data_IF_719173395384
#
_entry.id   IF_719173395384
#
_cell.length_a   1.000
_cell.length_b   1.000
_cell.length_c   1.000
_cell.angle_alpha   90.00
_cell.angle_beta   90.00
_cell.angle_gamma   90.00
#
_symmetry.space_group_name_H-M   'P 1'
#
loop_
_entity.id
_entity.type
_entity.pdbx_description
1 polymer ?
#
# COMPACT_ATOMS: atom_id res chain seq x y z
N UNK A 1 0.88 18.28 -7.61
CA UNK A 1 1.39 16.78 -7.79
C UNK A 1 2.34 16.65 -8.38
N UNK A 2 3.08 16.10 -7.93
CA UNK A 2 3.82 14.76 -8.52
C UNK A 2 3.97 13.05 -8.77
N UNK A 3 3.71 12.26 -9.29
CA UNK A 3 3.28 10.51 -9.44
C UNK A 3 4.81 10.58 -10.37
N UNK A 4 5.55 9.25 -8.93
CA UNK A 4 7.18 8.65 -9.19
C UNK A 4 6.28 7.31 -9.40
N UNK A 5 6.58 6.23 -10.22
CA UNK A 5 6.32 4.86 -10.31
C UNK A 5 7.43 4.39 -9.38
N UNK A 6 7.49 2.98 -8.60
CA UNK A 6 8.51 2.29 -8.23
C UNK A 6 8.56 1.32 -9.22
N UNK A 7 7.86 0.37 -8.92
CA UNK A 7 7.56 -0.68 -9.42
C UNK A 7 5.94 -1.56 -8.70
N UNK A 8 5.32 -2.32 -9.54
CA UNK A 8 3.96 -2.83 -9.30
C UNK A 8 2.97 -1.38 -8.74
N UNK A 9 2.17 -1.77 -7.46
CA UNK A 9 1.67 -0.58 -7.17
C UNK A 9 2.27 0.34 -6.34
N UNK A 10 3.18 0.17 -5.33
CA UNK A 10 4.78 0.88 -5.09
C UNK A 10 4.47 2.19 -6.09
N UNK A 11 4.38 3.54 -4.96
CA UNK A 11 4.69 4.73 -5.98
C UNK A 11 4.91 5.66 -4.48
N UNK A 12 5.33 6.48 -5.40
CA UNK A 12 5.52 8.12 -4.35
C UNK A 12 4.81 9.16 -5.05
N UNK A 13 3.95 9.49 -4.06
CA UNK A 13 2.79 10.52 -4.28
C UNK A 13 3.44 12.12 -3.75
N UNK A 14 3.96 12.83 -4.53
CA UNK A 14 4.12 14.43 -3.74
C UNK A 14 2.89 14.94 -4.25
N UNK A 15 2.43 15.34 -3.02
CA UNK A 15 0.94 16.12 -2.99
C UNK A 15 1.17 17.34 -2.09
N UNK A 16 0.52 18.62 -2.88
CA UNK A 16 0.78 20.29 -1.67
C UNK A 16 2.05 20.05 -0.71
N UNK A 17 3.23 19.36 -1.23
CA UNK A 17 4.66 19.69 -0.66
C UNK A 17 4.77 18.40 -0.06
N UNK A 18 4.41 17.54 0.63
CA UNK A 18 3.80 16.27 1.01
C UNK A 18 4.24 15.10 0.14
N UNK A 19 5.03 14.25 0.56
CA UNK A 19 6.01 12.78 0.10
C UNK A 19 5.04 11.82 0.41
N UNK A 20 3.98 10.48 0.02
CA UNK A 20 3.28 9.95 0.63
C UNK A 20 3.93 8.28 -0.36
N UNK A 21 4.66 7.78 0.29
CA UNK A 21 4.59 5.74 -0.17
C UNK A 21 3.54 5.50 -0.31
N UNK A 22 3.20 4.88 -1.53
CA UNK A 22 1.92 4.15 -1.15
C UNK A 22 2.37 2.59 -1.54
N UNK A 23 1.51 1.92 -1.12
CA UNK A 23 2.19 0.19 -1.32
C UNK A 23 3.75 -0.31 -1.49
N UNK A 24 4.17 -0.12 -0.71
CA UNK A 24 5.75 -0.64 -0.45
C UNK A 24 5.55 -2.35 -0.85
N UNK A 25 6.16 -2.95 -2.16
CA UNK A 25 6.26 -4.10 -1.88
C UNK A 25 8.02 -3.89 -1.98
N UNK A 26 8.94 -4.21 -1.43
CA UNK A 26 10.32 -3.78 -1.35
C UNK A 26 11.27 -5.31 -1.41
N UNK A 27 10.70 -6.52 -1.54
CA UNK A 27 11.44 -7.97 -1.82
C UNK A 27 12.25 -7.71 -3.07
N UNK A 28 13.43 -8.56 -2.92
CA UNK A 28 14.04 -8.54 -4.33
C UNK A 28 13.19 -9.30 -5.40
N UNK A 29 14.10 -9.18 -6.31
CA UNK A 29 12.82 -10.18 -7.36
C UNK A 29 13.05 -11.90 -7.19
N UNK A 30 11.25 -12.21 -7.94
CA UNK A 30 11.62 -13.63 -7.71
C UNK A 30 11.73 -14.26 -5.88
N UNK A 31 11.27 -12.91 -5.13
CA UNK A 31 11.29 -13.65 -3.46
C UNK A 31 10.08 -14.79 -3.18
N UNK A 32 9.17 -14.06 -4.25
CA UNK A 32 7.73 -14.94 -3.47
C UNK A 32 7.60 -15.58 -4.66
N UNK A 33 6.41 -17.01 -4.19
CA UNK A 33 5.81 -17.95 -5.62
C UNK A 33 4.91 -17.29 -5.98
N UNK A 34 4.98 -18.04 -6.95
CA UNK A 34 3.59 -17.66 -7.90
C UNK A 34 2.36 -17.79 -6.98
N UNK A 35 1.76 -16.92 -7.42
CA UNK A 35 -0.06 -16.98 -7.15
C UNK A 35 -0.21 -17.88 -7.63
N UNK A 36 -1.02 -18.93 -7.33
CA UNK A 36 -1.94 -20.07 -7.91
C UNK A 36 -2.92 -19.56 -8.66
N UNK A 37 -3.41 -20.62 -10.10
CA UNK A 37 -4.36 -20.20 -10.53
C UNK A 37 -3.89 -18.68 -11.27
N UNK A 38 -3.53 -18.10 -11.06
CA UNK A 38 -2.76 -16.51 -11.89
C UNK A 38 -2.20 -16.69 -12.87
N UNK A 39 -2.30 -15.57 -13.77
CA UNK A 39 -2.10 -15.91 -15.43
C UNK A 39 -0.35 -15.40 -15.49
N UNK A 40 0.75 -16.56 -15.02
CA UNK A 40 1.76 -16.02 -14.52
C UNK A 40 2.90 -16.58 -15.87
N UNK A 41 3.72 -15.90 -16.59
CA UNK A 41 4.95 -16.45 -17.05
C UNK A 41 5.82 -16.06 -16.57
N UNK A 42 6.34 -16.45 -15.20
CA UNK A 42 7.97 -16.03 -13.89
C UNK A 42 8.20 -17.20 -13.24
N UNK A 43 9.17 -17.09 -12.77
CA UNK A 43 9.40 -17.68 -11.48
C UNK A 43 9.24 -17.18 -10.36
N UNK A 44 8.72 -16.47 -10.51
CA UNK A 44 8.35 -15.77 -8.87
C UNK A 44 7.64 -13.98 -8.72
N UNK A 45 7.36 -13.64 -7.77
CA UNK A 45 6.94 -12.25 -7.12
C UNK A 45 8.04 -11.46 -7.06
N UNK A 46 8.28 -10.23 -6.71
CA UNK A 46 8.21 -8.97 -8.00
C UNK A 46 8.84 -9.89 -8.94
N UNK A 47 8.94 -9.65 -10.51
CA UNK A 47 9.27 -10.09 -11.35
C UNK A 47 10.53 -9.83 -11.83
N UNK A 48 10.54 -8.31 -11.52
CA UNK A 48 11.79 -7.36 -11.44
C UNK A 48 12.30 -7.19 -10.31
N UNK A 49 13.66 -6.36 -10.39
CA UNK A 49 14.12 -5.84 -8.86
C UNK A 49 13.54 -4.35 -8.89
N UNK A 50 14.05 -3.79 -7.85
CA UNK A 50 13.38 -2.44 -7.22
C UNK A 50 14.43 -1.62 -8.03
N UNK A 51 13.87 -0.33 -8.76
CA UNK A 51 15.07 0.64 -9.85
C UNK A 51 15.82 1.37 -8.76
N UNK A 52 16.05 0.99 -7.69
CA UNK A 52 16.78 2.11 -6.24
C UNK A 52 17.04 1.36 -5.20
N UNK A 53 17.53 1.37 -3.82
CA UNK A 53 17.58 0.87 -3.09
C UNK A 53 16.91 1.59 -2.47
N UNK A 54 16.20 -0.10 -1.49
CA UNK A 54 14.71 0.13 -0.59
C UNK A 54 14.59 1.93 0.47
N UNK A 55 16.06 2.10 0.67
CA UNK A 55 16.25 2.91 1.88
C UNK A 55 16.10 4.29 1.08
N UNK A 56 16.09 4.11 -0.64
CA UNK A 56 16.31 6.17 -1.18
C UNK A 56 14.61 6.12 -1.30
N UNK A 57 13.50 5.31 -0.95
CA UNK A 57 12.39 5.40 -0.15
C UNK A 57 11.91 6.13 0.68
N UNK A 58 12.49 6.13 1.76
CA UNK A 58 12.30 6.36 3.15
C UNK A 58 11.98 7.53 3.51
N UNK A 59 12.39 8.79 2.22
CA UNK A 59 12.55 10.13 2.44
C UNK A 59 11.05 10.31 2.19
N UNK A 60 10.05 10.21 2.95
CA UNK A 60 8.61 10.45 3.10
C UNK A 60 7.83 10.72 4.08
N UNK A 61 7.02 11.45 3.97
CA UNK A 61 6.42 12.38 5.38
C UNK A 61 5.14 11.33 6.04
N UNK A 62 4.58 10.03 4.83
CA UNK A 62 3.87 9.05 5.35
C UNK A 62 3.94 8.01 4.67
N UNK A 63 3.45 6.82 5.22
CA UNK A 63 3.39 5.45 4.67
C UNK A 63 1.81 5.05 4.08
N UNK A 64 1.22 4.86 3.08
CA UNK A 64 0.16 4.55 2.59
C UNK A 64 -0.21 2.94 2.52
N UNK A 65 -0.81 2.13 3.08
CA UNK A 65 -1.35 0.58 2.61
C UNK A 65 -2.59 0.83 2.29
N UNK A 66 -2.88 0.33 0.98
CA UNK A 66 -4.37 0.37 0.76
C UNK A 66 -5.26 -1.32 1.21
N UNK A 67 -4.56 -2.55 1.28
CA UNK A 67 -4.70 -3.15 1.76
C UNK A 67 -3.39 -3.98 2.26
N UNK A 68 -3.50 -5.26 2.79
CA UNK A 68 -3.21 -5.98 3.41
C UNK A 68 -2.51 -7.57 2.75
N UNK A 69 -2.35 -7.18 1.01
CA UNK A 69 -1.63 -7.77 0.57
C UNK A 69 0.15 -8.04 -0.18
N UNK A 70 0.67 -9.15 -0.31
CA UNK A 70 1.77 -9.07 -0.22
C UNK A 70 2.82 -8.18 -1.29
N UNK A 71 2.01 -8.12 -2.49
CA UNK A 71 2.14 -7.04 -3.40
C UNK A 71 1.97 -5.81 -3.30
N UNK A 72 1.18 -5.23 -1.92
CA UNK A 72 1.21 -3.88 -1.72
C UNK A 72 1.81 -3.49 -0.56
N UNK A 73 2.16 -4.85 0.49
CA UNK A 73 2.56 -4.25 1.70
C UNK A 73 3.17 -5.68 2.10
N UNK A 74 4.76 -5.90 2.19
CA UNK A 74 5.46 -7.43 2.19
C UNK A 74 6.25 -7.04 3.40
N UNK A 75 6.81 -8.57 3.78
CA UNK A 75 7.60 -8.69 4.70
C UNK A 75 8.55 -7.64 4.80
N UNK A 76 9.45 -7.65 3.57
CA UNK A 76 10.72 -6.59 3.18
C UNK A 76 10.26 -5.33 4.01
N UNK A 77 9.09 -4.46 3.70
CA UNK A 77 8.78 -3.24 3.71
C UNK A 77 8.58 -3.27 5.42
N UNK A 78 7.70 -4.10 6.12
CA UNK A 78 7.59 -4.51 7.46
C UNK A 78 8.30 -4.58 8.04
N UNK A 79 10.07 -4.94 7.58
CA UNK A 79 11.10 -5.23 8.28
C UNK A 79 12.10 -3.84 8.10
N UNK A 80 12.02 -3.18 7.06
CA UNK A 80 12.72 -2.06 6.68
C UNK A 80 12.52 -0.94 6.61
N UNK A 81 10.80 -0.43 5.97
CA UNK A 81 10.62 1.20 6.91
C UNK A 81 10.72 1.28 8.09
N UNK A 82 11.31 2.63 8.54
CA UNK A 82 11.36 3.30 9.71
C UNK A 82 10.02 3.26 10.24
N UNK A 83 9.44 2.86 11.67
CA UNK A 83 8.48 2.75 12.19
C UNK A 83 7.75 3.56 12.81
N UNK A 84 8.56 4.75 13.06
CA UNK A 84 8.26 6.15 13.60
C UNK A 84 7.14 6.97 12.37
N UNK A 85 7.75 6.54 11.04
CA UNK A 85 7.30 7.10 10.03
C UNK A 85 5.07 6.83 10.09
N UNK A 86 4.50 7.81 9.83
CA UNK A 86 3.27 7.84 9.96
C UNK A 86 2.57 7.13 8.92
N UNK A 87 1.72 6.02 9.44
CA UNK A 87 1.00 4.85 7.90
C UNK A 87 -0.52 4.99 8.82
N UNK A 88 -0.75 5.13 7.22
CA UNK A 88 -2.94 5.14 6.74
C UNK A 88 -3.05 3.54 6.30
N UNK A 89 -3.82 2.84 6.73
CA UNK A 89 -4.58 1.55 6.50
C UNK A 89 -6.05 1.84 6.48
N UNK A 90 -6.52 0.88 5.68
CA UNK A 90 -7.60 1.14 5.67
C UNK A 90 -8.80 0.81 6.23
N UNK A 91 -8.39 -0.30 7.25
CA UNK A 91 -9.35 -0.87 8.35
C UNK A 91 -8.79 -0.85 9.69
N UNK A 92 -9.33 -0.92 10.77
CA UNK A 92 -8.97 -1.20 11.95
C UNK A 92 -7.98 -2.74 12.58
N UNK A 93 -8.84 -3.56 11.34
CA UNK A 93 -8.12 -4.88 11.20
C UNK A 93 -6.23 -4.30 10.79
N UNK A 94 -6.13 -4.07 9.22
CA UNK A 94 -4.60 -3.79 8.97
C UNK A 94 -4.01 -2.89 9.99
N UNK A 95 -4.83 -1.93 10.61
CA UNK A 95 -4.13 -1.06 11.68
C UNK A 95 -3.29 -1.96 12.54
N UNK A 96 -4.54 -2.64 13.61
CA UNK A 96 -3.74 -3.88 14.27
C UNK A 96 -2.79 -4.44 14.08
N UNK A 97 -2.63 -4.97 13.18
CA UNK A 97 -1.57 -5.76 12.00
C UNK A 97 -0.13 -5.19 12.22
N UNK A 98 -0.47 -3.34 11.94
CA UNK A 98 0.64 -2.68 11.35
C UNK A 98 1.38 -2.55 12.42
N UNK A 99 0.56 -2.08 13.58
CA UNK A 99 1.00 -2.19 14.96
C UNK A 99 2.04 -3.66 15.57
N UNK A 100 1.39 -5.04 15.35
CA UNK A 100 2.13 -5.73 15.95
C UNK A 100 3.22 -6.05 15.16
N UNK A 101 3.84 -5.28 13.88
CA UNK A 101 4.79 -5.33 13.52
C UNK A 101 5.88 -4.44 13.45
N UNK A 102 5.12 -3.77 14.57
CA UNK A 102 6.52 -2.45 15.40
C UNK A 102 5.91 -0.91 14.76
N UNK A 103 4.56 -0.53 13.65
CA UNK A 103 4.37 1.10 13.48
C UNK A 103 3.99 1.88 14.86
N UNK A 104 4.55 3.00 14.88
CA UNK A 104 4.14 3.48 16.27
C UNK A 104 3.28 4.11 15.95
N UNK A 105 2.71 4.95 14.90
CA UNK A 105 2.01 6.06 14.25
C UNK A 105 1.12 5.27 13.38
N UNK A 106 0.28 4.89 13.04
CA UNK A 106 -0.85 3.81 12.12
C UNK A 106 -2.22 4.51 12.69
N UNK A 107 -2.48 5.44 11.48
CA UNK A 107 -3.88 6.14 11.42
C UNK A 107 -4.75 5.51 10.26
N UNK A 108 -6.08 5.71 10.67
CA UNK A 108 -7.23 5.20 9.27
C UNK A 108 -7.32 6.08 8.11
N UNK A 109 -7.33 5.21 7.08
CA UNK A 109 -8.19 6.19 5.86
C UNK A 109 -9.69 5.80 6.32
N UNK A 110 -10.61 7.03 6.06
CA UNK A 110 -11.92 6.82 6.56
C UNK A 110 -12.41 7.99 4.91
N UNK A 111 -13.99 7.37 4.72
CA UNK A 111 -14.53 7.77 3.99
C UNK A 111 -15.12 9.38 3.80
N UNK A 112 -15.18 10.23 5.42
CA UNK A 112 -15.77 11.51 6.09
C UNK A 112 -14.02 12.51 5.61
N UNK A 113 -12.64 11.71 5.23
CA UNK A 113 -11.85 12.34 5.37
C UNK A 113 -10.50 12.01 6.46
N UNK A 114 -9.55 11.94 6.19
CA UNK A 114 -8.26 11.70 7.48
C UNK A 114 -7.47 12.78 7.28
N UNK A 115 -7.31 13.69 7.99
CA UNK A 115 -6.11 14.93 7.72
C UNK A 115 -4.89 14.61 8.17
N UNK A 116 -4.08 15.26 7.43
CA UNK A 116 -2.26 15.29 7.45
C UNK A 116 -1.76 16.13 6.63
N UNK A 117 -1.39 16.86 8.15
CA UNK A 117 -0.52 18.10 7.18
C UNK A 117 -0.70 19.13 6.29
N UNK A 118 -2.00 19.30 6.36
CA UNK A 118 -2.94 20.36 5.25
C UNK A 118 -3.20 19.48 4.09
N UNK A 119 -3.26 18.03 4.17
CA UNK A 119 -3.76 17.05 3.15
C UNK A 119 -4.92 16.13 3.68
N UNK A 120 -6.21 16.14 3.46
CA UNK A 120 -6.73 15.56 3.94
C UNK A 120 -6.97 14.22 2.69
N UNK A 121 -6.93 12.75 3.56
CA UNK A 121 -7.03 11.62 2.35
C UNK A 121 -8.59 10.74 2.55
N UNK A 122 -8.99 10.70 1.93
CA UNK A 122 -10.44 10.09 1.48
C UNK A 122 -10.20 8.74 1.24
N UNK A 123 -10.66 7.43 1.94
CA UNK A 123 -11.19 6.15 1.48
C UNK A 123 -12.07 6.30 0.72
N UNK A 124 -11.77 5.16 -0.31
CA UNK A 124 -12.50 4.66 -1.65
C UNK A 124 -12.92 3.51 -1.29
N UNK A 125 -14.20 2.96 -1.71
CA UNK A 125 -15.11 1.57 -1.45
C UNK A 125 -13.50 1.41 -2.49
N UNK A 126 -13.44 -0.59 -2.65
CA UNK A 126 -12.87 -1.32 -3.72
C UNK A 126 -13.89 -2.63 -3.80
N UNK A 127 -13.91 -2.86 -5.04
CA UNK A 127 -13.94 -4.30 -4.66
C UNK A 127 -13.11 -5.34 -5.98
N UNK A 128 -12.62 -6.02 -4.92
CA UNK A 128 -11.19 -6.33 -5.31
C UNK A 128 -11.82 -7.99 -5.57
N UNK A 129 -12.55 -8.38 -6.44
CA UNK A 129 -13.25 -9.95 -6.87
C UNK A 129 -14.46 -10.17 -6.16
N UNK A 130 -14.98 -9.45 -5.32
CA UNK A 130 -15.87 -10.24 -4.32
C UNK A 130 -16.82 -10.95 -5.41
N UNK A 131 -16.79 -10.60 -7.01
CA UNK A 131 -18.27 -11.09 -7.39
C UNK A 131 -17.66 -12.23 -8.54
N UNK A 132 -16.01 -12.90 -7.96
CA UNK A 132 -15.64 -13.71 -8.64
C UNK A 132 -15.70 -15.09 -7.95
N UNK A 133 -15.97 -16.12 -7.82
CA UNK A 133 -16.26 -17.49 -7.06
C UNK A 133 -14.99 -17.88 -7.12
N UNK A 134 -13.90 -17.87 -8.24
CA UNK A 134 -12.71 -18.66 -8.17
C UNK A 134 -11.72 -17.68 -7.30
N UNK A 135 -12.05 -16.61 -7.55
CA UNK A 135 -10.48 -15.18 -6.83
C UNK A 135 -11.20 -15.22 -4.89
N UNK A 136 -12.97 -15.54 -4.79
CA UNK A 136 -13.33 -15.75 -3.01
C UNK A 136 -12.90 -16.87 -2.83
N UNK A 137 -12.76 -18.06 -3.57
CA UNK A 137 -12.24 -19.59 -3.09
C UNK A 137 -10.14 -19.40 -3.17
N UNK A 138 -9.96 -18.58 -3.54
CA UNK A 138 -8.85 -18.11 -3.50
C UNK A 138 -7.92 -17.27 -2.31
N UNK A 139 -8.61 -16.30 -1.87
CA UNK A 139 -8.71 -15.75 -0.79
C UNK A 139 -9.02 -16.50 0.43
N UNK A 140 -10.26 -17.33 0.48
CA UNK A 140 -10.53 -18.38 1.40
C UNK A 140 -9.27 -19.43 2.13
N UNK A 141 -9.12 -19.97 0.83
CA UNK A 141 -8.15 -21.06 0.90
C UNK A 141 -6.53 -20.28 1.34
N UNK A 142 -5.83 -19.61 0.91
CA UNK A 142 -5.21 -18.68 0.92
C UNK A 142 -4.97 -17.80 2.30
N UNK A 143 -5.86 -17.75 3.07
CA UNK A 143 -6.53 -16.86 4.08
C UNK A 143 -5.74 -14.99 3.97
N UNK A 144 -6.54 -14.32 2.58
CA UNK A 144 -6.07 -13.40 2.13
C UNK A 144 -7.40 -12.62 2.58
N UNK A 145 -7.06 -11.25 2.39
CA UNK A 145 -8.25 -10.49 2.58
C UNK A 145 -8.92 -9.91 1.46
N UNK A 146 -10.23 -10.01 1.24
CA UNK A 146 -11.23 -9.01 -0.14
C UNK A 146 -10.89 -8.08 0.00
N UNK A 147 -10.38 -7.23 1.51
CA UNK A 147 -11.15 -5.93 1.23
C UNK A 147 -9.67 -5.22 1.23
N UNK A 148 -9.90 -3.84 0.04
CA UNK A 148 -9.24 -2.98 -0.43
C UNK A 148 -9.89 -1.76 -0.36
N UNK A 149 -8.93 -0.65 -0.47
CA UNK A 149 -9.32 0.80 -0.79
C UNK A 149 -8.99 1.42 -1.66
N UNK A 150 -9.11 2.70 -2.35
CA UNK A 150 -8.54 3.16 -2.88
C UNK A 150 -8.15 5.22 -2.01
N UNK A 151 -7.70 5.86 -1.94
CA UNK A 151 -7.39 6.96 -1.40
C UNK A 151 -7.24 8.14 -2.29
N UNK A 152 -8.22 9.21 -2.10
CA UNK A 152 -8.04 10.40 -2.69
C UNK A 152 -7.54 11.85 -2.10
N UNK A 153 -6.86 12.33 -2.58
CA UNK A 153 -5.98 13.29 -1.65
C UNK A 153 -6.63 14.90 -1.97
N UNK A 154 -7.07 15.37 -1.11
CA UNK A 154 -7.56 17.20 -0.91
C UNK A 154 -6.51 17.85 -0.22
N UNK A 155 -6.54 18.93 -0.75
CA UNK A 155 -5.72 20.19 -0.33
C UNK A 155 -6.08 21.36 -0.89
N UNK A 156 -5.54 22.60 -0.04
CA UNK A 156 -5.90 24.13 -0.83
C UNK A 156 -4.78 24.29 -1.46
N UNK A 157 -3.68 23.59 -1.66
CA UNK A 157 -2.40 23.84 -2.02
C UNK A 157 -2.42 23.75 -3.65
N UNK A 158 -3.51 22.72 -4.13
CA UNK A 158 -3.54 22.11 -4.71
C UNK A 158 -4.66 22.11 -5.82
N UNK A 159 -5.03 22.75 -7.12
CA UNK A 159 -6.11 22.91 -7.48
C UNK A 159 -7.24 22.16 -7.88
N UNK A 160 -6.12 20.91 -8.04
CA UNK A 160 -7.02 19.45 -8.60
C UNK A 160 -6.82 18.36 -7.44
N UNK A 161 -8.19 17.45 -7.19
CA UNK A 161 -7.91 16.16 -6.29
C UNK A 161 -7.62 15.37 -7.54
N UNK A 162 -6.79 14.01 -6.37
CA UNK A 162 -6.38 13.40 -6.99
C UNK A 162 -6.66 12.23 -6.23
#
# INVERSE_FOLDING_TARGET
>A
MQFQQIRSATSIVTFADKRFLIDPMLAPANTYPIVPDAPICGKGNPTIDLPCKPQDLFGVDAIIVTHWHFDHFDQYAMELLPKNIPLFTQNTYEAQLCRLVGFEDVRLLKEEGTEFEGVTLFKTPCDHGSGDIVTEHLYESLQLTDQASGVIFKSKKENLVF
#
